data_IF_190769907298
#
_entry.id   IF_190769907298
#
_cell.length_a   1.000
_cell.length_b   1.000
_cell.length_c   1.000
_cell.angle_alpha   90.00
_cell.angle_beta   90.00
_cell.angle_gamma   90.00
#
_symmetry.space_group_name_H-M   'P 1'
#
loop_
_entity.id
_entity.type
_entity.pdbx_description
1 polymer ?
#
# COMPACT_ATOMS: atom_id res chain seq x y z
N UNK A 1 6.17 7.25 -1.97
CA UNK A 1 5.22 6.80 -1.98
C UNK A 1 3.92 6.80 -1.02
N UNK A 2 3.07 7.44 -1.50
CA UNK A 2 2.03 7.69 -0.06
C UNK A 2 0.65 6.46 -0.40
N UNK A 3 0.88 5.14 0.56
CA UNK A 3 0.10 4.40 -0.05
C UNK A 3 -1.14 4.39 0.22
N UNK A 4 -2.45 4.45 -1.06
CA UNK A 4 -3.87 4.77 -0.89
C UNK A 4 -4.38 4.51 0.11
N UNK A 5 -4.64 5.15 1.39
CA UNK A 5 -4.99 5.21 2.41
C UNK A 5 -6.30 4.46 2.53
N UNK A 6 -6.09 3.40 2.85
CA UNK A 6 -6.39 1.84 3.32
C UNK A 6 -6.71 1.33 4.81
N UNK A 7 -7.91 1.89 5.52
CA UNK A 7 -7.46 1.62 6.89
C UNK A 7 -8.41 0.24 7.52
N UNK A 8 -7.43 -0.91 8.19
CA UNK A 8 -8.25 -2.12 8.79
C UNK A 8 -8.70 -1.65 10.32
N UNK A 9 -9.81 -1.92 11.10
CA UNK A 9 -10.10 -1.60 12.23
C UNK A 9 -10.64 -2.99 12.66
N UNK A 10 -10.15 -3.53 13.58
CA UNK A 10 -11.10 -4.31 14.65
C UNK A 10 -11.74 -3.41 15.95
N UNK A 11 -13.22 -3.79 16.26
CA UNK A 11 -13.41 -3.37 16.91
C UNK A 11 -14.78 -4.51 17.10
N UNK A 12 -15.70 -4.72 18.19
CA UNK A 12 -16.52 -5.50 18.15
C UNK A 12 -16.77 -6.80 17.63
N UNK A 13 -15.49 -7.33 17.52
CA UNK A 13 -15.56 -8.63 16.85
C UNK A 13 -15.70 -8.78 15.66
N UNK A 14 -16.11 -6.81 14.38
CA UNK A 14 -15.75 -7.32 13.36
C UNK A 14 -14.65 -6.40 12.65
N UNK A 15 -14.37 -6.73 11.47
CA UNK A 15 -13.29 -6.44 11.02
C UNK A 15 -14.11 -5.24 9.80
N UNK A 16 -13.39 -3.77 10.01
CA UNK A 16 -13.83 -2.63 9.41
C UNK A 16 -12.82 -2.49 8.61
N UNK A 17 -13.19 -1.52 7.44
CA UNK A 17 -11.99 -1.70 6.17
C UNK A 17 -12.85 -0.21 5.73
N UNK A 18 -12.04 1.22 5.71
CA UNK A 18 -12.30 2.13 5.32
C UNK A 18 -11.54 3.04 3.89
N UNK A 19 -12.09 3.33 2.94
CA UNK A 19 -11.10 3.95 2.01
C UNK A 19 -11.38 5.34 1.68
N UNK A 20 -10.73 5.83 2.28
CA UNK A 20 -10.84 7.44 2.12
C UNK A 20 -10.52 8.07 0.33
N UNK A 21 -9.68 7.06 -0.37
CA UNK A 21 -9.30 7.10 -1.38
C UNK A 21 -9.06 6.00 -2.17
N UNK A 22 -9.69 6.19 -3.47
CA UNK A 22 -10.04 4.65 -4.97
C UNK A 22 -9.57 5.44 -5.84
N UNK A 23 -8.93 4.47 -6.38
CA UNK A 23 -8.01 5.12 -7.77
C UNK A 23 -9.29 4.67 -8.98
N UNK A 24 -9.21 5.73 -9.91
CA UNK A 24 -10.49 6.34 -11.30
C UNK A 24 -9.82 4.73 -11.82
N UNK A 25 -10.53 4.08 -11.98
CA UNK A 25 -10.36 2.49 -13.07
C UNK A 25 -11.17 2.83 -14.59
N UNK A 26 -9.86 2.35 -15.53
CA UNK A 26 -10.24 2.55 -16.68
C UNK A 26 -10.00 1.35 -17.49
N UNK A 27 -10.87 0.67 -18.00
CA UNK A 27 -12.58 1.52 -18.51
C UNK A 27 -13.22 1.42 -17.33
N UNK A 28 -14.32 2.01 -17.09
CA UNK A 28 -15.26 1.79 -15.92
C UNK A 28 -15.42 0.69 -15.60
N UNK A 29 -15.75 0.86 -14.02
CA UNK A 29 -16.18 -0.76 -13.94
C UNK A 29 -14.98 -1.98 -13.99
N UNK A 30 -13.83 -1.96 -14.43
CA UNK A 30 -12.81 -2.42 -14.56
C UNK A 30 -11.99 -3.15 -13.18
N UNK A 31 -12.51 -2.73 -12.63
CA UNK A 31 -11.84 -2.70 -11.37
C UNK A 31 -10.11 -2.88 -10.99
N UNK A 32 -9.68 -2.34 -12.54
CA UNK A 32 -7.96 -2.55 -12.25
C UNK A 32 -7.64 -1.02 -13.54
N UNK A 33 -6.42 -0.73 -13.46
CA UNK A 33 -6.00 0.43 -13.96
C UNK A 33 -4.91 0.00 -14.87
N UNK A 34 -5.55 -0.69 -15.86
CA UNK A 34 -5.43 -1.32 -17.46
C UNK A 34 -4.46 -0.03 -18.05
N UNK A 35 -3.18 0.09 -18.43
CA UNK A 35 -1.96 0.57 -19.27
C UNK A 35 -1.11 1.51 -18.09
N UNK A 36 -1.46 1.08 -17.39
CA UNK A 36 -0.29 1.86 -16.59
C UNK A 36 0.87 0.67 -15.35
N UNK A 37 0.05 -0.53 -15.35
CA UNK A 37 0.40 -1.23 -14.51
C UNK A 37 0.39 -1.05 -13.13
N UNK A 38 0.46 -0.13 -12.40
CA UNK A 38 -0.24 0.69 -11.22
C UNK A 38 -1.21 1.12 -10.72
N UNK A 39 -2.41 0.90 -9.94
CA UNK A 39 -3.22 2.06 -9.85
C UNK A 39 -2.59 3.67 -8.82
N UNK A 40 -3.13 4.22 -9.61
CA UNK A 40 -2.52 5.53 -8.48
C UNK A 40 -3.36 5.87 -7.70
N UNK A 41 -2.49 6.50 -6.34
CA UNK A 41 -3.16 6.90 -4.99
C UNK A 41 -3.03 8.18 -4.54
N UNK A 42 -3.19 9.26 -5.99
CA UNK A 42 -3.31 10.33 -5.63
C UNK A 42 -2.62 11.16 -7.06
N UNK A 43 -2.96 12.58 -7.04
CA UNK A 43 -3.40 13.85 -8.10
C UNK A 43 -4.74 13.43 -9.02
N UNK A 44 -4.65 13.03 -10.21
CA UNK A 44 -6.28 13.63 -11.11
C UNK A 44 -6.50 12.11 -11.35
N UNK A 45 -5.88 10.66 -10.87
CA UNK A 45 -6.26 9.62 -11.16
C UNK A 45 -7.12 8.82 -9.82
N UNK A 46 -7.44 9.76 -9.08
CA UNK A 46 -7.92 9.14 -8.01
C UNK A 46 -9.50 9.93 -7.26
N UNK A 47 -10.13 8.83 -6.89
CA UNK A 47 -11.18 9.80 -6.03
C UNK A 47 -11.71 9.86 -4.93
N UNK A 48 -11.38 10.72 -3.86
CA UNK A 48 -11.49 11.22 -2.54
C UNK A 48 -13.43 10.93 -2.01
N UNK A 49 -13.28 10.43 -1.20
CA UNK A 49 -14.43 9.99 -0.19
C UNK A 49 -14.73 10.70 0.91
N UNK A 50 -15.43 11.27 1.20
CA UNK A 50 -15.86 12.25 2.29
C UNK A 50 -17.15 11.86 2.81
N UNK A 51 -18.10 11.26 3.87
CA UNK A 51 -17.28 10.25 4.97
C UNK A 51 -16.89 9.05 3.59
N UNK A 52 -15.82 8.59 4.27
CA UNK A 52 -14.46 7.38 3.39
C UNK A 52 -15.85 6.17 3.30
N UNK A 53 -15.93 5.48 2.48
CA UNK A 53 -16.74 4.61 2.04
C UNK A 53 -15.84 2.89 3.25
N UNK A 54 -16.91 2.80 3.77
CA UNK A 54 -16.60 1.53 4.60
C UNK A 54 -17.14 0.32 4.61
N UNK A 55 -17.12 -0.41 4.99
CA UNK A 55 -17.23 -2.36 4.60
C UNK A 55 -16.91 -2.78 5.81
N UNK A 56 -18.01 -4.13 6.04
CA UNK A 56 -17.56 -5.19 7.24
C UNK A 56 -17.09 -6.34 6.44
N UNK A 57 -15.86 -6.34 6.45
CA UNK A 57 -15.11 -7.59 5.67
C UNK A 57 -15.99 -8.80 6.78
N UNK A 58 -16.11 -8.75 7.54
CA UNK A 58 -17.05 -9.55 8.33
C UNK A 58 -18.07 -10.83 7.98
N UNK A 59 -18.76 -9.70 7.30
CA UNK A 59 -19.75 -9.69 6.68
C UNK A 59 -19.98 -9.76 5.63
N UNK A 60 -18.94 -8.91 4.56
CA UNK A 60 -18.60 -8.92 3.03
C UNK A 60 -17.37 -8.66 2.63
N UNK A 61 -16.77 -9.71 2.62
CA UNK A 61 -15.18 -10.11 2.12
C UNK A 61 -14.87 -9.28 0.92
N UNK A 62 -15.87 -9.59 0.00
CA UNK A 62 -15.51 -8.96 -1.46
C UNK A 62 -15.81 -7.59 -1.58
N UNK A 63 -16.39 -6.62 -0.46
CA UNK A 63 -16.19 -5.43 -0.59
C UNK A 63 -16.66 -5.10 -1.79
N UNK A 64 -18.66 -5.82 -1.93
CA UNK A 64 -19.26 -5.36 -2.52
C UNK A 64 -20.70 -4.45 -2.66
N UNK A 65 -20.65 -3.93 -1.49
CA UNK A 65 -21.49 -2.69 -1.04
C UNK A 65 -21.12 -2.01 0.15
N UNK A 66 -20.75 -0.59 0.01
CA UNK A 66 -19.93 -0.18 1.12
C UNK A 66 -21.34 -0.32 1.80
N UNK A 67 -21.20 0.61 3.15
CA UNK A 67 -21.91 1.09 4.60
C UNK A 67 -21.88 2.15 4.24
N UNK A 68 -23.50 2.76 4.66
CA UNK A 68 -23.77 4.15 5.00
C UNK A 68 -24.95 4.18 6.48
N UNK A 69 -24.68 5.35 6.83
CA UNK A 69 -25.21 5.75 8.53
C UNK A 69 -26.64 5.34 8.02
N UNK A 70 -27.48 5.11 6.99
CA UNK A 70 -28.63 4.16 6.64
C UNK A 70 -29.09 2.81 6.94
N UNK A 71 -27.62 2.40 6.87
CA UNK A 71 -27.30 0.82 6.67
C UNK A 71 -27.17 0.21 7.92
N UNK A 72 -26.13 0.61 8.74
CA UNK A 72 -25.09 -0.06 9.76
C UNK A 72 -25.58 1.25 10.84
N UNK A 73 -26.08 0.83 12.14
CA UNK A 73 -26.32 1.89 12.93
C UNK A 73 -24.52 2.55 13.29
N UNK A 74 -23.79 1.64 13.27
CA UNK A 74 -22.84 1.86 14.24
C UNK A 74 -21.57 2.63 13.04
N UNK A 75 -21.98 3.11 11.76
CA UNK A 75 -21.65 3.65 10.91
C UNK A 75 -20.49 4.74 11.31
N UNK A 76 -21.48 5.53 12.06
CA UNK A 76 -21.11 7.12 12.54
C UNK A 76 -19.91 7.08 13.82
N UNK A 77 -19.79 6.09 14.54
CA UNK A 77 -19.24 5.53 15.54
C UNK A 77 -18.20 4.71 15.33
N UNK A 78 -17.89 4.12 13.87
CA UNK A 78 -16.81 3.49 13.31
C UNK A 78 -15.86 4.54 13.01
N UNK A 79 -16.62 5.28 12.24
CA UNK A 79 -15.80 6.41 11.13
C UNK A 79 -15.09 6.88 12.30
N UNK A 80 -15.55 7.57 13.04
CA UNK A 80 -14.94 8.32 14.50
C UNK A 80 -13.70 8.00 14.65
N UNK A 81 -14.07 6.53 15.50
CA UNK A 81 -12.88 5.38 15.93
C UNK A 81 -11.53 5.55 14.94
N UNK A 82 -12.15 5.06 13.84
CA UNK A 82 -11.29 5.51 12.77
C UNK A 82 -10.65 6.48 12.42
N UNK A 83 -11.22 7.71 12.47
CA UNK A 83 -10.34 9.12 12.42
C UNK A 83 -9.65 9.56 13.56
N UNK A 84 -10.04 8.77 14.73
CA UNK A 84 -8.96 9.17 16.08
C UNK A 84 -7.47 8.24 15.66
N UNK A 85 -8.18 6.82 15.15
CA UNK A 85 -6.66 5.83 15.17
C UNK A 85 -5.85 6.49 14.21
N UNK A 86 -6.51 7.41 13.18
CA UNK A 86 -5.48 7.65 11.81
C UNK A 86 -4.81 8.94 12.56
N UNK A 87 -5.13 10.18 13.56
CA UNK A 87 -4.76 11.26 13.68
C UNK A 87 -3.56 10.94 15.27
N UNK A 88 -3.99 9.60 16.05
CA UNK A 88 -3.09 9.14 16.73
C UNK A 88 -1.84 8.81 16.30
N UNK A 89 -1.98 7.94 14.89
CA UNK A 89 -0.70 7.32 14.04
C UNK A 89 0.05 7.88 13.91
N UNK A 90 -1.03 9.62 13.18
CA UNK A 90 0.15 10.57 12.19
C UNK A 90 0.67 11.45 13.50
N UNK A 91 0.26 11.27 14.62
CA UNK A 91 1.23 11.77 15.62
C UNK A 91 2.60 10.92 16.14
N UNK A 92 2.62 9.80 15.52
CA UNK A 92 3.32 8.94 15.96
C UNK A 92 4.48 9.24 14.58
N UNK A 93 4.47 9.27 13.19
CA UNK A 93 4.65 9.13 12.37
C UNK A 93 6.30 10.14 11.82
N UNK A 94 7.31 9.46 11.91
CA UNK A 94 8.58 10.67 11.41
C UNK A 94 8.48 10.47 10.08
N UNK A 95 8.68 11.70 9.51
CA UNK A 95 9.08 12.21 8.59
C UNK A 95 10.53 11.27 7.95
N UNK A 96 10.38 10.22 7.45
CA UNK A 96 11.97 9.57 7.11
C UNK A 96 12.33 10.57 4.99
N UNK A 97 13.43 10.84 5.33
CA UNK A 97 14.06 10.82 3.60
C UNK A 97 13.42 9.78 2.85
N UNK A 98 12.59 10.10 1.41
CA UNK A 98 12.60 9.24 0.36
C UNK A 98 13.91 8.36 -0.11
N UNK A 99 14.23 7.56 0.01
CA UNK A 99 15.50 6.32 0.00
C UNK A 99 14.89 6.15 -1.66
N UNK A 100 14.44 6.02 -2.74
CA UNK A 100 14.18 6.39 -3.79
C UNK A 100 14.30 7.16 -4.00
N UNK A 101 15.14 8.51 -3.54
CA UNK A 101 14.85 9.94 -4.00
C UNK A 101 16.11 9.52 -5.57
N UNK A 102 15.85 10.43 -6.33
CA UNK A 102 16.95 10.09 -7.75
C UNK A 102 18.31 10.49 -7.03
N UNK A 103 18.74 10.84 -5.95
CA UNK A 103 20.36 10.88 -5.34
C UNK A 103 20.25 9.42 -4.83
N UNK A 104 19.62 8.61 -4.53
CA UNK A 104 19.60 7.18 -3.95
C UNK A 104 19.80 5.93 -5.01
N UNK A 105 18.95 7.11 -6.23
CA UNK A 105 19.15 5.53 -7.18
C UNK A 105 20.45 5.79 -8.61
N UNK A 106 20.98 6.63 -7.48
CA UNK A 106 22.56 6.93 -8.60
C UNK A 106 22.89 5.35 -8.67
N UNK A 107 23.27 4.72 -8.95
CA UNK A 107 24.33 3.18 -8.96
C UNK A 107 25.52 3.77 -8.36
N UNK A 108 25.91 3.24 -7.00
CA UNK A 108 27.04 3.40 -6.57
C UNK A 108 27.33 1.80 -6.31
N UNK A 109 28.78 2.11 -6.95
CA UNK A 109 29.47 0.47 -7.18
C UNK A 109 30.06 -0.05 -6.25
N UNK A 110 30.02 0.91 -4.80
CA UNK A 110 30.22 0.40 -3.58
C UNK A 110 29.88 -0.47 -2.73
N UNK A 111 27.71 -0.04 -3.12
CA UNK A 111 27.07 -0.81 -2.41
C UNK A 111 26.63 -1.85 -3.02
N UNK A 112 27.05 -2.48 -4.12
CA UNK A 112 26.43 -3.23 -4.78
C UNK A 112 27.43 -4.85 -4.04
N UNK A 113 26.26 -5.94 -4.12
CA UNK A 113 26.87 -7.09 -3.40
C UNK A 113 27.66 -7.49 -4.66
N UNK A 114 28.87 -7.85 -4.03
CA UNK A 114 29.90 -7.93 -4.66
C UNK A 114 30.78 -9.76 -4.06
N UNK A 115 30.70 -10.30 -5.02
CA UNK A 115 31.65 -11.84 -4.37
C UNK A 115 32.88 -11.33 -5.04
N UNK A 116 33.66 -10.58 -5.49
CA UNK A 116 35.06 -10.31 -5.98
C UNK A 116 35.59 -9.02 -5.85
N UNK A 117 36.60 -8.88 -6.23
CA UNK A 117 37.64 -7.55 -5.74
C UNK A 117 36.73 -6.40 -6.87
N UNK A 118 36.64 -4.99 -6.34
CA UNK A 118 36.08 -4.11 -6.67
C UNK A 118 37.60 -3.64 -7.41
N UNK A 119 37.06 -3.11 -8.63
CA UNK A 119 35.91 -2.82 -9.47
C UNK A 119 35.53 -3.95 -10.44
N UNK A 120 35.73 -5.32 -10.14
CA UNK A 120 35.41 -5.97 -10.96
C UNK A 120 34.36 -7.22 -10.09
N UNK A 121 33.02 -6.98 -10.22
CA UNK A 121 32.23 -8.40 -9.34
C UNK A 121 32.04 -9.50 -9.65
N UNK A 122 33.05 -9.84 -9.92
CA UNK A 122 32.36 -11.29 -10.46
C UNK A 122 32.51 -12.77 -9.22
N UNK A 123 31.33 -13.10 -9.54
CA UNK A 123 31.10 -13.94 -8.59
C UNK A 123 31.20 -15.70 -9.61
N UNK A 124 32.29 -16.42 -8.80
CA UNK A 124 32.66 -17.76 -9.54
C UNK A 124 31.01 -18.63 -9.16
N UNK A 125 31.01 -19.18 -10.60
CA UNK A 125 29.62 -19.85 -10.21
C UNK A 125 30.20 -21.12 -9.57
N UNK A 126 29.37 -21.37 -8.26
CA UNK A 126 29.60 -22.52 -7.72
C UNK A 126 29.03 -23.75 -8.42
N UNK A 127 30.14 -24.71 -9.25
CA UNK A 127 29.58 -25.66 -10.65
C UNK A 127 30.55 -26.40 -10.53
N UNK A 128 31.95 -26.12 -10.46
CA UNK A 128 33.12 -26.40 -11.38
C UNK A 128 34.09 -27.36 -10.28
N UNK A 129 33.58 -27.36 -9.24
CA UNK A 129 34.47 -28.01 -8.01
C UNK A 129 34.19 -29.56 -8.07
N UNK A 130 33.53 -30.33 -8.76
CA UNK A 130 33.24 -31.76 -8.36
C UNK A 130 33.57 -32.51 -9.93
N UNK A 131 34.97 -32.73 -10.21
CA UNK A 131 34.96 -33.41 -10.92
C UNK A 131 36.84 -33.67 -10.72
N UNK A 132 37.33 -33.73 -9.84
CA UNK A 132 38.63 -34.51 -9.85
C UNK A 132 38.42 -35.55 -8.13
N UNK A 133 38.07 -36.71 -8.23
CA UNK A 133 38.87 -37.90 -7.66
C UNK A 133 38.46 -39.25 -8.49
#
# INVERSE_FOLDING_TARGET
>A
MQPCHKIYFLTGGAVWKAHYVTPNFHPLGAGACYGRGICPCFGEGVTHHDPPLLYDLSRDPSESQPLSADTEPLFDTVIEQIGRAIEEHRRTLTAVPQQLSLYNVIWKPWLQPCCGTFPFCWCDKEGDSAQSL
#
